data_IF_028904357190
#
_entry.id   IF_028904357190
#
_cell.length_a   1.000
_cell.length_b   1.000
_cell.length_c   1.000
_cell.angle_alpha   90.00
_cell.angle_beta   90.00
_cell.angle_gamma   90.00
#
_symmetry.space_group_name_H-M   'P 1'
#
loop_
_entity.id
_entity.type
_entity.pdbx_description
1 polymer ?
#
# COMPACT_ATOMS: atom_id res chain seq x y z
N UNK A 1 -8.64 27.49 47.90
CA UNK A 1 -7.95 26.36 47.35
C UNK A 1 -9.64 25.59 46.76
N UNK A 2 -10.14 25.22 45.58
CA UNK A 2 -11.47 24.62 44.75
C UNK A 2 -11.01 24.35 43.90
N UNK A 3 -11.07 23.18 43.35
CA UNK A 3 -10.72 22.19 42.10
C UNK A 3 -11.87 22.11 41.81
N UNK A 4 -11.88 22.59 39.82
CA UNK A 4 -12.94 22.66 39.10
C UNK A 4 -13.22 21.08 38.92
N UNK A 5 -14.46 20.58 39.51
CA UNK A 5 -15.10 19.10 38.84
C UNK A 5 -14.92 19.29 37.36
N UNK A 6 -14.65 18.52 36.74
CA UNK A 6 -15.06 17.91 35.60
C UNK A 6 -16.44 17.44 35.60
N UNK A 7 -17.33 17.55 34.89
CA UNK A 7 -18.54 17.04 34.16
C UNK A 7 -18.48 17.33 32.93
N UNK A 8 -17.79 16.07 32.55
CA UNK A 8 -18.33 15.42 30.86
C UNK A 8 -19.53 14.44 31.41
N UNK A 9 -20.69 14.77 31.02
CA UNK A 9 -21.89 13.61 30.48
C UNK A 9 -22.39 14.95 29.76
N UNK A 10 -22.79 14.78 28.09
CA UNK A 10 -23.12 13.86 27.89
C UNK A 10 -25.06 14.88 27.11
N UNK A 11 -25.30 14.09 25.60
CA UNK A 11 -26.02 14.29 25.29
C UNK A 11 -27.60 15.38 25.13
N UNK A 12 -27.20 16.21 24.31
CA UNK A 12 -28.78 16.78 23.72
C UNK A 12 -28.37 16.85 21.97
N UNK A 13 -29.00 15.76 21.84
CA UNK A 13 -29.06 15.05 20.13
C UNK A 13 -30.55 16.15 19.93
N UNK A 14 -30.79 16.63 18.72
CA UNK A 14 -32.08 16.73 17.96
C UNK A 14 -32.29 18.10 17.82
N UNK A 15 -32.64 18.53 16.16
CA UNK A 15 -32.22 18.79 14.55
C UNK A 15 -32.41 19.52 14.34
N UNK A 16 -31.67 19.68 12.99
CA UNK A 16 -31.43 20.72 11.87
C UNK A 16 -30.78 21.43 11.63
N UNK A 17 -30.45 21.90 10.39
CA UNK A 17 -29.64 22.51 9.54
C UNK A 17 -28.47 22.09 9.58
N UNK A 18 -27.69 21.26 8.80
CA UNK A 18 -26.67 20.89 8.37
C UNK A 18 -26.12 21.58 7.27
N UNK A 19 -25.90 22.80 7.81
CA UNK A 19 -24.95 23.79 7.01
C UNK A 19 -23.67 22.79 6.33
N UNK A 20 -24.03 22.54 4.64
CA UNK A 20 -23.04 22.30 4.17
C UNK A 20 -21.80 23.55 3.92
N UNK A 21 -20.52 23.11 4.70
CA UNK A 21 -19.09 24.11 5.19
C UNK A 21 -18.88 24.22 2.77
N UNK A 22 -18.80 25.61 2.40
CA UNK A 22 -18.63 25.16 1.47
C UNK A 22 -17.02 24.88 1.27
N UNK A 23 -16.49 23.93 0.41
CA UNK A 23 -15.56 23.02 0.18
C UNK A 23 -14.73 24.99 -0.29
N UNK A 24 -14.36 25.63 0.48
CA UNK A 24 -12.90 26.43 1.30
C UNK A 24 -11.84 26.41 1.33
N UNK A 25 -10.98 25.99 1.06
CA UNK A 25 -9.71 26.09 1.70
C UNK A 25 -9.26 24.99 2.84
N UNK A 26 -8.44 24.19 2.77
CA UNK A 26 -7.43 23.48 3.76
C UNK A 26 -8.19 22.87 4.64
N UNK A 27 -8.58 21.44 4.26
CA UNK A 27 -8.06 20.08 5.33
C UNK A 27 -6.64 20.10 5.88
N UNK A 28 -7.09 20.44 7.13
CA UNK A 28 -5.70 20.70 7.92
C UNK A 28 -4.98 19.25 7.62
N UNK A 29 -3.77 19.38 7.34
CA UNK A 29 -3.00 18.16 7.07
C UNK A 29 -2.95 17.09 8.26
N UNK A 30 -3.43 16.56 8.43
CA UNK A 30 -3.91 15.39 9.24
C UNK A 30 -2.43 14.80 9.81
N UNK A 31 -1.89 15.00 10.98
CA UNK A 31 -0.31 14.86 11.26
C UNK A 31 -0.09 13.13 11.50
N UNK A 32 -1.20 12.53 11.72
CA UNK A 32 -1.25 11.54 12.35
C UNK A 32 -1.42 10.61 10.56
N UNK A 33 -1.71 11.00 9.81
CA UNK A 33 -1.41 10.40 7.86
C UNK A 33 0.73 10.58 7.72
N UNK A 34 1.22 9.98 8.22
CA UNK A 34 2.21 10.23 7.94
C UNK A 34 2.75 9.73 6.34
N UNK A 35 2.22 10.76 5.66
CA UNK A 35 1.86 10.68 4.36
C UNK A 35 3.57 10.72 3.19
N UNK A 36 4.44 11.06 4.05
CA UNK A 36 5.94 10.73 3.26
C UNK A 36 6.81 9.44 3.83
N UNK A 37 6.33 8.68 4.98
CA UNK A 37 6.54 7.63 5.00
C UNK A 37 5.48 6.26 4.44
N UNK A 38 4.49 6.91 3.76
CA UNK A 38 3.88 5.64 3.58
C UNK A 38 4.27 5.55 1.39
N UNK A 39 5.08 6.62 1.11
CA UNK A 39 5.83 6.22 -0.13
C UNK A 39 6.58 5.56 0.30
N UNK A 40 7.78 5.54 1.56
CA UNK A 40 8.64 4.80 1.88
C UNK A 40 8.16 3.06 1.75
N UNK A 41 7.28 3.13 2.68
CA UNK A 41 6.55 2.06 2.70
C UNK A 41 6.37 0.61 1.21
N UNK A 42 5.84 1.58 0.91
CA UNK A 42 5.15 1.32 -0.96
C UNK A 42 6.50 0.56 -1.10
N UNK A 43 7.84 1.31 -1.54
CA UNK A 43 8.64 0.96 -1.94
C UNK A 43 9.25 -0.01 -1.56
N UNK A 44 9.56 -0.14 0.08
CA UNK A 44 9.83 -1.13 0.73
C UNK A 44 9.65 -2.45 0.26
N UNK A 45 7.80 -2.79 0.18
CA UNK A 45 7.27 -3.48 -0.26
C UNK A 45 7.12 -4.42 -1.95
N UNK A 46 7.76 -3.52 -2.65
CA UNK A 46 8.16 -3.75 -3.76
C UNK A 46 9.23 -4.18 -3.60
N UNK A 47 10.08 -3.67 -3.01
CA UNK A 47 12.02 -4.62 -3.01
C UNK A 47 11.64 -5.92 -2.10
N UNK A 48 10.88 -5.88 -1.53
CA UNK A 48 10.83 -7.14 -0.23
C UNK A 48 10.31 -8.17 -1.19
N UNK A 49 9.40 -7.83 -1.83
CA UNK A 49 8.80 -8.63 -2.76
C UNK A 49 9.67 -9.28 -3.89
N UNK A 50 10.40 -8.34 -4.80
CA UNK A 50 10.99 -8.79 -5.84
C UNK A 50 12.36 -9.67 -5.14
N UNK A 51 12.90 -9.11 -3.43
CA UNK A 51 14.14 -9.92 -3.33
C UNK A 51 13.89 -11.37 -2.99
N UNK A 52 12.15 -11.19 -2.24
CA UNK A 52 11.67 -12.83 -2.02
C UNK A 52 11.86 -14.03 -3.40
N UNK A 53 11.51 -13.29 -4.09
CA UNK A 53 10.94 -14.31 -5.61
C UNK A 53 12.61 -14.11 -5.55
N UNK A 54 13.59 -13.83 -5.71
CA UNK A 54 14.59 -13.84 -5.84
C UNK A 54 15.64 -14.79 -5.12
N UNK A 55 15.38 -14.56 -3.76
CA UNK A 55 15.90 -15.16 -2.89
C UNK A 55 14.92 -16.61 -2.77
N UNK A 56 13.85 -17.17 -3.28
CA UNK A 56 13.81 -18.21 -3.36
C UNK A 56 14.18 -18.89 -4.59
N UNK A 57 14.09 -18.52 -5.86
CA UNK A 57 14.99 -18.37 -6.93
C UNK A 57 16.47 -19.01 -6.93
N UNK A 58 17.10 -18.44 -5.78
CA UNK A 58 18.73 -18.31 -5.60
C UNK A 58 18.43 -19.73 -4.79
N UNK A 59 17.69 -19.48 -3.62
CA UNK A 59 17.87 -20.85 -2.40
C UNK A 59 17.53 -22.41 -2.93
N UNK A 60 16.79 -22.59 -4.34
CA UNK A 60 16.02 -23.50 -5.26
C UNK A 60 17.00 -23.88 -6.06
N UNK A 61 17.64 -24.69 -6.26
CA UNK A 61 18.44 -25.49 -7.26
C UNK A 61 17.23 -25.70 -8.46
N UNK A 62 16.24 -26.13 -8.36
CA UNK A 62 15.16 -26.59 -9.06
C UNK A 62 14.34 -25.46 -9.68
N UNK A 63 13.75 -24.00 -8.95
CA UNK A 63 13.62 -22.85 -9.22
C UNK A 63 14.94 -22.13 -10.53
N UNK A 64 15.97 -22.56 -10.73
CA UNK A 64 17.17 -21.98 -11.67
C UNK A 64 17.39 -22.78 -12.76
N UNK A 65 16.35 -24.05 -12.82
CA UNK A 65 16.54 -25.00 -14.04
C UNK A 65 14.97 -24.75 -14.42
N UNK A 66 13.73 -24.15 -13.63
CA UNK A 66 12.71 -23.78 -13.71
C UNK A 66 12.62 -22.66 -14.60
N UNK A 67 13.54 -21.58 -14.20
CA UNK A 67 13.60 -20.26 -14.45
C UNK A 67 14.17 -20.29 -16.43
N UNK A 68 15.50 -21.25 -16.42
CA UNK A 68 15.87 -21.44 -17.39
C UNK A 68 14.95 -22.17 -18.25
N UNK A 69 14.13 -23.00 -18.19
CA UNK A 69 13.10 -23.85 -18.85
C UNK A 69 12.26 -22.91 -19.69
N UNK A 70 11.80 -21.97 -18.65
CA UNK A 70 10.38 -20.88 -19.30
C UNK A 70 11.09 -20.00 -19.88
N UNK A 71 12.50 -19.46 -19.63
CA UNK A 71 13.13 -18.66 -20.75
C UNK A 71 13.48 -19.26 -22.01
N UNK A 72 13.88 -20.54 -21.98
CA UNK A 72 13.98 -21.16 -23.11
C UNK A 72 12.78 -21.66 -23.94
N UNK A 73 11.82 -22.23 -23.44
CA UNK A 73 10.78 -22.68 -23.88
C UNK A 73 9.39 -21.50 -24.49
N UNK A 74 9.57 -20.12 -23.73
CA UNK A 74 9.01 -18.74 -24.18
C UNK A 74 10.36 -18.35 -25.46
N UNK A 75 11.38 -18.46 -25.73
CA UNK A 75 12.00 -18.09 -26.88
C UNK A 75 11.33 -19.22 -27.98
N UNK A 76 11.46 -20.44 -27.99
CA UNK A 76 11.16 -20.83 -28.70
C UNK A 76 9.23 -21.06 -29.01
N UNK A 77 8.94 -20.60 -28.45
CA UNK A 77 7.26 -20.21 -28.53
C UNK A 77 7.23 -18.83 -29.37
N UNK A 78 8.23 -18.15 -29.42
CA UNK A 78 8.08 -17.18 -29.83
C UNK A 78 8.72 -17.06 -31.48
N UNK A 79 9.55 -18.23 -31.53
CA UNK A 79 10.50 -18.04 -32.85
C UNK A 79 9.46 -18.88 -33.41
N UNK A 80 8.71 -19.61 -33.37
CA UNK A 80 7.57 -21.03 -33.61
C UNK A 80 6.38 -19.88 -34.05
N UNK A 81 5.78 -18.99 -32.98
CA UNK A 81 5.04 -18.27 -33.70
C UNK A 81 5.35 -16.76 -34.76
N UNK A 82 6.67 -16.63 -34.67
CA UNK A 82 7.08 -15.72 -35.68
C UNK A 82 7.14 -16.39 -37.15
N UNK A 83 7.56 -17.76 -37.68
CA UNK A 83 7.82 -18.54 -38.53
C UNK A 83 6.96 -19.35 -39.27
N UNK A 84 5.49 -19.85 -38.32
CA UNK A 84 4.54 -20.32 -38.74
C UNK A 84 3.49 -19.08 -39.01
#
# INVERSE_FOLDING_TARGET
MSLPTSKFLVSQRSPDTIEEIPASKETPPDPLIAKRLQRGQYVGVVILAVGLIAAVGYLSRRFEYALLFAFALSIVLIVFFLTI
#
